data_IF_612699446157
#
_entry.id   IF_612699446157
#
_cell.length_a   1.000
_cell.length_b   1.000
_cell.length_c   1.000
_cell.angle_alpha   90.00
_cell.angle_beta   90.00
_cell.angle_gamma   90.00
#
_symmetry.space_group_name_H-M   'P 1'
#
loop_
_entity.id
_entity.type
_entity.pdbx_description
1 polymer ?
#
# COMPACT_ATOMS: atom_id res chain seq x y z
N UNK A 1 33.93 18.14 -4.34
CA UNK A 1 33.96 17.33 -3.49
C UNK A 1 32.72 17.06 -2.47
N UNK A 2 31.90 16.11 -2.77
CA UNK A 2 30.71 15.86 -1.49
C UNK A 2 28.98 16.22 -2.61
N UNK A 3 29.10 14.85 -3.31
CA UNK A 3 27.70 14.54 -3.52
C UNK A 3 25.87 15.17 -3.64
N UNK A 4 25.80 15.31 -4.63
CA UNK A 4 23.87 15.29 -5.00
C UNK A 4 23.40 14.28 -4.19
N UNK A 5 22.45 14.06 -3.61
CA UNK A 5 21.77 12.75 -3.10
C UNK A 5 20.29 13.59 -3.72
N UNK A 6 20.04 13.84 -4.80
CA UNK A 6 18.77 13.36 -5.06
C UNK A 6 18.00 11.99 -4.53
N UNK A 7 17.38 12.20 -3.56
CA UNK A 7 16.75 10.60 -3.17
C UNK A 7 15.02 11.48 -3.81
N UNK A 8 15.16 10.54 -4.60
CA UNK A 8 13.50 10.21 -5.16
C UNK A 8 12.86 9.37 -4.56
N UNK A 9 12.20 9.81 -3.44
CA UNK A 9 11.33 8.99 -3.14
C UNK A 9 9.86 9.27 -3.73
N UNK A 10 10.09 8.80 -4.57
CA UNK A 10 8.88 8.17 -5.54
C UNK A 10 7.74 7.71 -4.77
N UNK A 11 7.57 7.81 -3.76
CA UNK A 11 6.28 7.17 -3.11
C UNK A 11 4.71 7.82 -3.44
N UNK A 12 4.82 6.96 -4.96
CA UNK A 12 3.52 6.68 -5.94
C UNK A 12 2.54 5.96 -4.87
N UNK A 13 1.80 7.43 -3.49
CA UNK A 13 0.45 6.92 -3.87
C UNK A 13 -0.53 7.26 -3.75
N UNK A 14 -0.81 7.29 -5.16
CA UNK A 14 -1.83 7.74 -5.89
C UNK A 14 -3.11 7.49 -5.02
N UNK A 15 -3.65 8.55 -4.47
CA UNK A 15 -4.66 8.27 -3.70
C UNK A 15 -6.04 8.21 -4.72
N UNK A 16 -6.41 7.49 -5.80
CA UNK A 16 -7.47 7.81 -6.46
C UNK A 16 -8.71 7.23 -6.01
N UNK A 17 -9.73 8.38 -5.62
CA UNK A 17 -10.41 8.30 -4.99
C UNK A 17 -11.49 7.91 -6.59
N UNK A 18 -11.99 6.48 -6.14
CA UNK A 18 -12.49 6.29 -7.44
C UNK A 18 -13.89 5.13 -7.19
N UNK A 19 -14.93 5.58 -6.44
CA UNK A 19 -16.29 4.77 -6.42
C UNK A 19 -16.39 3.51 -7.02
N UNK A 20 -16.14 2.97 -6.84
CA UNK A 20 -16.66 1.17 -6.74
C UNK A 20 -15.55 0.31 -5.54
N UNK A 21 -16.62 -0.45 -4.62
CA UNK A 21 -16.08 -1.19 -3.71
C UNK A 21 -14.41 -1.86 -4.15
N UNK A 22 -13.98 -2.14 -4.72
CA UNK A 22 -13.08 -2.45 -5.40
C UNK A 22 -11.52 -1.38 -4.88
N UNK A 23 -10.69 -2.41 -4.06
CA UNK A 23 -9.87 -1.16 -3.29
C UNK A 23 -9.51 -1.17 -2.10
N UNK A 24 -10.79 -1.21 -1.60
CA UNK A 24 -11.15 -1.29 0.09
C UNK A 24 -9.83 -1.55 0.77
N UNK A 25 -9.81 -2.83 0.74
CA UNK A 25 -8.69 -4.01 1.31
C UNK A 25 -7.32 -3.44 0.76
N UNK A 26 -7.24 -2.79 -0.49
CA UNK A 26 -5.63 -2.67 -0.63
C UNK A 26 -5.39 -0.89 0.27
N UNK A 27 -6.37 -0.28 -0.23
CA UNK A 27 -6.37 0.92 0.92
C UNK A 27 -5.86 0.49 2.27
N UNK A 28 -7.05 -0.11 2.96
CA UNK A 28 -6.49 -0.85 4.66
C UNK A 28 -5.65 -1.24 4.30
N UNK A 29 -4.54 -2.34 3.86
CA UNK A 29 -3.75 -3.10 4.29
C UNK A 29 -2.44 -1.95 3.83
N UNK A 30 -2.86 -1.08 3.31
CA UNK A 30 -1.47 -0.01 3.22
C UNK A 30 -1.52 1.12 3.93
N UNK A 31 -2.69 1.20 5.15
CA UNK A 31 -2.50 2.01 5.65
C UNK A 31 -2.38 1.42 7.19
N UNK A 32 -2.78 0.51 7.41
CA UNK A 32 -2.25 -0.43 8.90
C UNK A 32 -0.79 -0.66 8.48
N UNK A 33 -0.17 -0.92 6.82
CA UNK A 33 1.04 -1.66 6.46
C UNK A 33 2.16 -0.49 7.30
N UNK A 34 1.69 1.20 6.92
CA UNK A 34 2.62 2.28 7.03
C UNK A 34 2.00 2.75 8.46
N UNK A 35 0.90 2.29 9.68
CA UNK A 35 1.28 2.92 10.75
C UNK A 35 2.11 1.17 11.42
N UNK A 36 2.13 0.47 10.78
CA UNK A 36 3.19 -0.47 11.45
C UNK A 36 4.64 -0.13 11.32
N UNK A 37 4.58 0.70 10.36
CA UNK A 37 5.73 0.32 9.25
C UNK A 37 6.77 1.67 9.86
N UNK A 38 5.60 2.64 10.73
CA UNK A 38 6.50 3.92 11.49
C UNK A 38 6.73 3.24 13.02
N UNK A 39 5.67 1.75 13.24
CA UNK A 39 6.33 1.58 14.80
C UNK A 39 7.91 0.58 14.71
N UNK A 40 8.09 0.25 13.54
CA UNK A 40 9.23 -0.25 13.58
C UNK A 40 10.66 0.49 12.33
N UNK A 41 10.54 1.72 12.96
CA UNK A 41 11.05 2.73 12.04
C UNK A 41 11.39 2.40 10.82
N UNK A 42 10.68 1.61 9.93
CA UNK A 42 11.07 1.20 9.24
C UNK A 42 9.68 0.97 7.95
N UNK A 43 9.60 2.29 7.69
CA UNK A 43 7.83 2.44 6.85
C UNK A 43 7.89 1.25 5.63
N UNK A 44 9.32 1.10 4.97
CA UNK A 44 9.30 -0.07 3.32
C UNK A 44 8.94 -1.15 3.86
N UNK A 45 8.88 -1.68 5.42
CA UNK A 45 8.63 -2.98 5.30
C UNK A 45 7.12 -2.94 5.68
N UNK A 46 6.47 -2.10 6.66
CA UNK A 46 5.67 -2.02 6.80
C UNK A 46 4.71 -1.60 5.63
N UNK A 47 5.11 -1.44 4.86
CA UNK A 47 4.19 -0.72 3.16
C UNK A 47 4.31 -2.18 2.54
N UNK A 48 5.78 -2.69 2.29
CA UNK A 48 5.53 -3.77 1.71
C UNK A 48 4.90 -5.09 2.18
N UNK A 49 4.37 -5.35 3.79
CA UNK A 49 3.55 -6.07 4.48
C UNK A 49 2.34 -5.65 3.76
N UNK A 50 1.76 -4.78 4.46
CA UNK A 50 0.25 -4.54 3.77
C UNK A 50 0.09 -4.27 2.90
N UNK A 51 0.34 -3.82 1.63
CA UNK A 51 0.70 -4.01 0.12
C UNK A 51 0.24 -5.81 -0.31
N UNK A 52 1.51 -6.85 0.39
CA UNK A 52 1.11 -8.08 -0.40
C UNK A 52 -0.27 -8.26 0.11
N UNK A 53 -1.07 -8.03 1.91
CA UNK A 53 -1.81 -8.99 2.29
C UNK A 53 -2.72 -7.83 1.52
N UNK A 54 -3.32 -6.53 1.22
CA UNK A 54 -3.97 -6.04 1.04
C UNK A 54 -4.16 -6.47 -0.47
N UNK A 55 -3.08 -6.80 -1.58
CA UNK A 55 -3.23 -7.15 -3.02
C UNK A 55 -3.77 -8.43 -2.78
N UNK A 56 -3.38 -9.39 -2.09
CA UNK A 56 -3.89 -11.12 -2.00
C UNK A 56 -5.34 -10.82 -1.60
N UNK A 57 -5.91 -9.95 -0.74
CA UNK A 57 -7.50 -9.84 0.10
C UNK A 57 -8.08 -9.38 -1.46
N UNK A 58 -7.82 -8.45 -1.84
CA UNK A 58 -8.52 -7.73 -2.76
C UNK A 58 -8.66 -8.39 -4.06
N UNK A 59 -7.79 -9.01 -4.65
CA UNK A 59 -7.83 -10.36 -5.55
C UNK A 59 -8.47 -11.68 -5.17
N UNK A 60 -9.02 -12.17 -4.15
CA UNK A 60 -9.61 -12.78 -4.03
C UNK A 60 -10.96 -12.67 -3.45
N UNK A 61 -11.26 -11.21 -2.96
CA UNK A 61 -12.66 -10.71 -3.14
C UNK A 61 -13.04 -10.41 -3.97
N UNK A 62 -12.24 -9.46 -5.11
CA UNK A 62 -12.97 -9.39 -6.38
C UNK A 62 -13.41 -10.74 -7.51
N UNK A 63 -13.31 -11.86 -7.11
CA UNK A 63 -13.69 -13.14 -7.57
C UNK A 63 -15.10 -13.83 -7.11
N UNK A 64 -15.20 -12.86 -6.21
CA UNK A 64 -17.00 -13.49 -5.84
C UNK A 64 -17.95 -12.71 -6.21
N UNK A 65 -18.30 -12.28 -7.84
CA UNK A 65 -19.38 -11.54 -8.15
C UNK A 65 -19.45 -12.40 -9.60
N UNK A 66 -19.38 -13.13 -9.96
CA UNK A 66 -19.97 -14.43 -10.91
C UNK A 66 -20.66 -15.52 -10.50
N UNK A 67 -21.91 -15.25 -9.85
CA UNK A 67 -22.54 -16.88 -9.78
C UNK A 67 -23.92 -16.12 -9.82
#
# INVERSE_FOLDING_TARGET
MGLDKDNDNKSNTEDEKQSNNKGTYLALGIAFGAAFGVIFNNIAIGVSLGLIIGVVLDANIGSKNKK
#
